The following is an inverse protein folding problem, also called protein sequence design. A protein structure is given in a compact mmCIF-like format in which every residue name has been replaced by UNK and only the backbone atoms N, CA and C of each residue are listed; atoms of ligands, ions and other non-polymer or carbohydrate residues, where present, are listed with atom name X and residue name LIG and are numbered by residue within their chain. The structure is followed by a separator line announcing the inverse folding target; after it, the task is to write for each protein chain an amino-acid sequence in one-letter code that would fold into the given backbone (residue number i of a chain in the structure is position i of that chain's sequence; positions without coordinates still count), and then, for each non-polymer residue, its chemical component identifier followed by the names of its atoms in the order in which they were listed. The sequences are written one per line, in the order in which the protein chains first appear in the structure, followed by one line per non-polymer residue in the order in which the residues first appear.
data_IF_234091117734
#
_entry.id   IF_234091117734
#
_cell.length_a   1.000
_cell.length_b   1.000
_cell.length_c   1.000
_cell.angle_alpha   90.00
_cell.angle_beta   90.00
_cell.angle_gamma   90.00
#
_symmetry.space_group_name_H-M   'P 1'
#
loop_
_entity.id
_entity.type
_entity.pdbx_description
1 polymer ?
#
# COMPACT_ATOMS: atom_id res chain seq x y z
N UNK A 1 -9.69 -0.98 50.51
CA UNK A 1 -10.22 -1.38 51.64
C UNK A 1 -9.79 -2.66 51.50
N UNK A 2 -9.86 -3.91 50.96
CA UNK A 2 -9.67 -5.61 51.24
C UNK A 2 -7.99 -5.45 51.26
N UNK A 3 -7.09 -4.71 50.71
CA UNK A 3 -5.19 -4.88 50.51
C UNK A 3 -5.20 -3.69 51.99
N UNK A 4 -5.74 -2.95 52.67
CA UNK A 4 -5.08 -2.45 53.54
C UNK A 4 -5.73 -3.10 55.00
N UNK A 5 -6.59 -4.19 54.72
CA UNK A 5 -7.12 -5.10 55.98
C UNK A 5 -6.29 -6.08 55.97
N UNK A 6 -5.85 -6.42 54.80
CA UNK A 6 -5.36 -8.00 54.80
C UNK A 6 -3.62 -7.61 55.01
N UNK A 7 -3.27 -6.89 55.07
CA UNK A 7 -1.65 -6.48 54.55
C UNK A 7 -1.02 -5.39 55.36
N UNK A 8 -2.06 -4.63 56.59
CA UNK A 8 -1.82 -3.35 56.67
C UNK A 8 -0.83 -3.71 57.64
N UNK A 9 -0.94 -5.03 59.01
CA UNK A 9 -0.20 -5.11 60.05
C UNK A 9 1.36 -5.77 59.43
N UNK A 10 1.50 -5.49 58.23
CA UNK A 10 2.63 -5.96 57.69
C UNK A 10 3.91 -5.16 57.43
N UNK A 11 3.12 -3.31 57.58
CA UNK A 11 3.92 -2.42 57.35
C UNK A 11 4.30 -1.74 58.56
N UNK A 12 5.48 -1.67 59.35
CA UNK A 12 5.54 -1.20 60.36
C UNK A 12 5.62 0.70 60.10
N UNK A 13 6.50 1.02 59.36
CA UNK A 13 7.36 2.49 58.72
C UNK A 13 6.27 3.41 57.56
N UNK A 14 5.57 2.87 57.27
CA UNK A 14 4.90 3.53 56.12
C UNK A 14 4.03 3.29 55.90
N UNK A 15 2.39 4.22 56.10
CA UNK A 15 1.20 4.66 55.88
C UNK A 15 0.61 2.65 54.40
N UNK A 16 0.09 2.14 55.26
CA UNK A 16 -0.76 1.12 54.40
C UNK A 16 -1.61 1.54 52.81
N UNK A 17 -2.23 3.07 52.83
CA UNK A 17 -2.91 3.23 51.79
C UNK A 17 -1.51 3.45 50.57
N UNK A 18 -0.76 4.77 51.19
CA UNK A 18 0.58 4.73 50.35
C UNK A 18 1.12 3.77 49.76
N UNK A 19 1.25 2.45 50.21
CA UNK A 19 1.74 1.74 49.57
C UNK A 19 1.09 0.89 48.49
N UNK A 20 -0.49 0.93 49.08
CA UNK A 20 -1.34 0.58 47.79
C UNK A 20 -1.53 1.18 46.76
N UNK A 21 -1.35 2.77 46.99
CA UNK A 21 -1.98 3.32 45.51
C UNK A 21 -0.43 3.62 44.56
N UNK A 22 0.67 3.08 45.31
CA UNK A 22 2.28 3.27 44.75
C UNK A 22 2.39 1.68 43.99
N UNK A 23 1.65 0.75 44.32
CA UNK A 23 1.72 -0.55 44.33
C UNK A 23 0.89 -1.35 42.83
N UNK A 24 -0.45 -0.47 43.30
CA UNK A 24 -1.86 -1.03 42.94
C UNK A 24 -2.55 0.45 42.47
N UNK A 25 -3.07 1.01 43.15
CA UNK A 25 -3.96 2.34 42.97
C UNK A 25 -4.51 1.76 41.82
N UNK A 26 -5.29 2.85 41.75
CA UNK A 26 -6.68 2.69 41.06
C UNK A 26 -6.51 2.76 39.19
N UNK A 27 -5.30 3.22 39.07
CA UNK A 27 -4.96 3.38 37.33
C UNK A 27 -4.19 2.12 37.47
N UNK A 28 -3.33 1.59 37.91
CA UNK A 28 -2.43 -0.07 37.82
C UNK A 28 -3.89 -0.79 37.65
N UNK A 29 -4.54 -1.12 38.78
CA UNK A 29 -5.82 -2.18 38.46
C UNK A 29 -6.64 -1.73 36.89
N UNK A 30 -6.75 -0.50 36.70
CA UNK A 30 -7.48 -0.45 35.04
C UNK A 30 -7.21 -0.58 34.12
N UNK A 31 -5.21 -0.59 34.37
CA UNK A 31 -4.60 -0.93 33.48
C UNK A 31 -4.54 -2.69 33.38
N UNK A 32 -4.41 -3.25 34.49
CA UNK A 32 -4.45 -4.81 34.90
C UNK A 32 -5.78 -5.45 34.16
N UNK A 33 -6.87 -4.37 34.74
CA UNK A 33 -8.10 -5.11 34.15
C UNK A 33 -7.95 -5.17 32.85
N UNK A 34 -8.05 -3.95 31.85
CA UNK A 34 -7.76 -4.07 30.50
C UNK A 34 -6.84 -4.80 29.72
N UNK A 35 -6.05 -4.55 30.45
CA UNK A 35 -4.89 -5.82 29.78
C UNK A 35 -5.31 -7.41 29.85
N UNK A 36 -6.64 -7.87 31.21
CA UNK A 36 -6.76 -9.01 31.40
C UNK A 36 -8.28 -9.17 30.21
N UNK A 37 -9.06 -8.40 30.31
CA UNK A 37 -9.71 -8.05 28.99
C UNK A 37 -9.59 -8.22 27.37
N UNK A 38 -8.21 -7.89 27.66
CA UNK A 38 -7.75 -8.24 25.86
C UNK A 38 -7.04 -9.17 25.91
N UNK A 39 -6.30 -9.91 26.97
CA UNK A 39 -6.08 -11.16 27.00
C UNK A 39 -7.30 -12.15 26.81
N UNK A 40 -8.31 -12.47 27.52
CA UNK A 40 -9.70 -12.91 27.71
C UNK A 40 -10.01 -12.96 26.05
N UNK A 41 -10.05 -11.55 25.55
CA UNK A 41 -10.79 -11.37 24.20
C UNK A 41 -10.25 -12.35 23.64
N UNK A 42 -8.66 -11.98 23.26
CA UNK A 42 -7.54 -12.87 22.21
C UNK A 42 -7.72 -14.39 22.50
N UNK A 43 -7.53 -14.81 23.86
CA UNK A 43 -8.31 -16.03 23.79
C UNK A 43 -9.43 -16.61 23.19
N UNK A 44 -10.28 -16.12 23.60
CA UNK A 44 -11.66 -16.37 22.97
C UNK A 44 -11.89 -16.25 21.69
N UNK A 45 -11.38 -15.07 21.01
CA UNK A 45 -11.50 -15.23 19.42
C UNK A 45 -10.30 -16.45 18.90
N UNK A 46 -9.58 -16.99 19.42
CA UNK A 46 -8.57 -18.01 19.21
C UNK A 46 -8.94 -19.15 19.43
N UNK A 47 -9.96 -19.34 20.53
CA UNK A 47 -10.68 -20.64 20.18
C UNK A 47 -11.64 -20.81 19.57
N UNK A 48 -12.19 -19.35 18.85
CA UNK A 48 -13.29 -19.55 18.50
C UNK A 48 -12.89 -19.74 16.45
N UNK A 49 -11.79 -19.52 16.31
CA UNK A 49 -11.15 -19.94 15.35
C UNK A 49 -9.94 -21.16 15.19
N UNK A 50 -9.79 -21.75 16.06
CA UNK A 50 -9.79 -23.16 16.63
C UNK A 50 -11.02 -24.25 16.40
N UNK A 51 -12.13 -23.71 16.76
CA UNK A 51 -13.35 -24.29 16.42
C UNK A 51 -13.93 -24.40 14.92
N UNK A 52 -13.64 -23.34 14.08
CA UNK A 52 -13.62 -22.97 13.07
C UNK A 52 -12.67 -23.89 12.49
N UNK A 53 -11.17 -23.82 12.74
CA UNK A 53 -10.70 -25.02 11.73
C UNK A 53 -10.78 -26.43 11.95
N UNK A 54 -11.63 -27.05 13.14
CA UNK A 54 -12.29 -28.16 12.82
C UNK A 54 -13.56 -28.29 12.11
N UNK A 55 -13.92 -27.44 11.50
CA UNK A 55 -15.27 -27.47 10.35
C UNK A 55 -14.86 -27.22 9.13
N UNK A 56 -14.46 -28.61 8.73
CA UNK A 56 -13.85 -28.92 7.08
C UNK A 56 -15.19 -27.98 6.16
N UNK A 57 -14.86 -27.50 5.62
CA UNK A 57 -15.50 -26.50 4.76
C UNK A 57 -16.32 -27.37 4.25
N UNK A 58 -17.94 -27.35 4.00
CA UNK A 58 -18.62 -28.64 3.09
C UNK A 58 -17.83 -28.44 1.55
N UNK A 59 -17.60 -29.39 0.88
CA UNK A 59 -17.07 -29.28 -0.20
C UNK A 59 -18.31 -28.32 -1.57
N UNK A 60 -19.18 -28.48 -1.48
CA UNK A 60 -20.11 -27.25 -2.10
C UNK A 60 -19.98 -25.92 -1.94
N UNK A 61 -19.76 -25.48 -0.64
CA UNK A 61 -18.82 -24.46 -0.52
C UNK A 61 -17.55 -24.03 -0.97
N UNK A 62 -16.41 -24.69 -0.96
CA UNK A 62 -15.26 -24.43 -1.43
C UNK A 62 -15.27 -24.52 -3.37
N UNK A 63 -16.19 -25.12 -3.36
CA UNK A 63 -16.60 -25.38 -5.30
C UNK A 63 -17.06 -23.97 -5.68
N UNK A 64 -18.64 -23.20 -4.75
CA UNK A 64 -19.04 -21.96 -4.80
C UNK A 64 -18.02 -21.21 -4.82
N UNK A 65 -16.84 -21.16 -3.67
CA UNK A 65 -16.18 -20.22 -3.37
C UNK A 65 -15.43 -19.73 -5.02
N UNK A 66 -15.05 -21.20 -5.52
CA UNK A 66 -14.21 -21.22 -6.57
C UNK A 66 -14.65 -20.89 -7.76
N UNK A 67 -15.92 -20.91 -7.89
CA UNK A 67 -16.40 -20.34 -9.26
C UNK A 67 -17.26 -18.86 -9.23
N UNK A 68 -17.24 -18.68 -7.52
CA UNK A 68 -17.45 -16.87 -7.57
C UNK A 68 -16.28 -16.20 -8.00
N UNK A 69 -14.72 -17.27 -7.70
CA UNK A 69 -13.42 -16.55 -7.32
C UNK A 69 -13.28 -16.03 -9.56
N UNK A 70 -13.61 -17.17 -10.17
CA UNK A 70 -13.70 -17.13 -11.42
C UNK A 70 -14.60 -16.43 -12.23
N UNK A 71 -15.92 -16.13 -11.50
CA UNK A 71 -16.85 -14.88 -12.17
C UNK A 71 -16.35 -13.52 -11.79
N UNK A 72 -15.83 -13.49 -10.48
CA UNK A 72 -15.27 -12.14 -9.96
C UNK A 72 -14.39 -12.29 -11.13
N UNK A 73 -13.27 -12.79 -11.40
CA UNK A 73 -12.12 -12.19 -12.12
C UNK A 73 -12.77 -12.49 -13.53
N UNK A 74 -13.21 -12.94 -14.09
CA UNK A 74 -14.13 -13.25 -16.09
C UNK A 74 -14.89 -11.53 -15.46
N UNK A 75 -15.28 -11.35 -14.70
CA UNK A 75 -16.42 -10.22 -14.82
C UNK A 75 -15.34 -9.02 -14.66
N UNK A 76 -14.22 -8.82 -13.62
CA UNK A 76 -13.01 -8.02 -13.68
C UNK A 76 -12.19 -8.00 -14.76
N UNK A 77 -12.47 -8.93 -15.47
CA UNK A 77 -11.50 -8.83 -16.66
C UNK A 77 -12.63 -8.45 -17.71
N UNK A 78 -13.58 -8.57 -17.88
CA UNK A 78 -14.83 -8.03 -18.60
C UNK A 78 -15.17 -6.52 -17.91
N UNK A 79 -14.55 -5.73 -17.05
CA UNK A 79 -15.06 -4.66 -16.39
C UNK A 79 -13.86 -3.43 -16.97
N UNK A 80 -12.42 -4.40 -16.60
CA UNK A 80 -10.94 -4.27 -17.18
C UNK A 80 -11.54 -3.56 -18.67
N UNK A 81 -11.92 -4.31 -19.47
CA UNK A 81 -12.17 -4.03 -20.98
C UNK A 81 -13.43 -3.19 -20.94
N UNK A 82 -14.29 -3.15 -20.01
CA UNK A 82 -15.29 -2.19 -20.09
C UNK A 82 -15.36 -0.74 -19.38
N UNK A 83 -14.16 -0.27 -18.52
CA UNK A 83 -14.18 0.59 -18.27
C UNK A 83 -13.15 1.43 -18.94
N UNK A 84 -12.46 1.12 -19.78
CA UNK A 84 -11.73 1.14 -20.74
C UNK A 84 -12.73 2.49 -21.56
N UNK A 85 -13.78 2.62 -21.18
CA UNK A 85 -14.66 3.67 -22.05
C UNK A 85 -14.59 5.04 -21.31
N UNK A 86 -13.14 5.31 -20.84
CA UNK A 86 -12.84 7.12 -20.33
C UNK A 86 -12.66 8.22 -21.55
N UNK A 87 -13.16 8.55 -22.28
CA UNK A 87 -13.25 9.25 -23.37
C UNK A 87 -12.08 9.57 -23.72
N UNK A 88 -11.72 9.86 -24.86
CA UNK A 88 -10.47 11.00 -25.74
C UNK A 88 -8.77 10.07 -25.79
N UNK A 89 -8.57 9.51 -24.56
CA UNK A 89 -7.43 8.59 -24.06
C UNK A 89 -7.30 7.02 -23.64
N UNK A 90 -7.63 6.54 -24.71
CA UNK A 90 -7.05 5.17 -25.24
C UNK A 90 -7.65 3.92 -24.17
N UNK A 91 -7.83 3.00 -24.10
CA UNK A 91 -8.06 1.70 -23.48
C UNK A 91 -6.98 1.44 -22.72
N UNK A 92 -6.77 0.99 -21.59
CA UNK A 92 -6.81 0.78 -20.40
C UNK A 92 -5.91 -0.32 -19.90
N UNK A 93 -4.62 -1.04 -20.07
CA UNK A 93 -4.87 -2.21 -19.92
C UNK A 93 -4.09 -2.78 -18.68
N UNK A 94 -4.39 -3.44 -17.49
CA UNK A 94 -3.55 -3.70 -16.15
C UNK A 94 -2.51 -4.31 -16.58
N UNK A 95 -1.49 -4.17 -16.62
CA UNK A 95 -0.04 -5.05 -16.87
C UNK A 95 1.13 -4.42 -16.32
N UNK A 96 1.90 -5.03 -16.28
CA UNK A 96 3.60 -4.84 -15.89
C UNK A 96 4.10 -3.47 -16.44
N UNK A 97 4.85 -2.68 -15.66
CA UNK A 97 4.90 -1.06 -15.62
C UNK A 97 6.08 -0.90 -16.97
N UNK A 98 5.82 -0.22 -18.23
CA UNK A 98 6.96 0.01 -19.15
C UNK A 98 6.94 1.48 -18.78
N UNK A 99 8.78 1.36 -18.58
CA UNK A 99 9.14 2.39 -17.97
C UNK A 99 9.63 3.12 -18.98
N UNK A 100 9.77 2.98 -20.47
CA UNK A 100 9.94 3.89 -21.43
C UNK A 100 8.51 4.79 -22.27
N UNK A 101 7.45 4.54 -21.46
CA UNK A 101 6.01 4.95 -21.14
C UNK A 101 6.03 6.22 -20.04
N UNK A 102 6.90 6.19 -19.70
CA UNK A 102 7.08 7.05 -18.11
C UNK A 102 6.83 8.63 -18.52
N UNK A 103 6.51 9.70 -17.69
CA UNK A 103 6.21 10.92 -17.99
C UNK A 103 7.80 11.07 -17.53
N UNK A 104 8.17 12.47 -18.56
CA UNK A 104 10.00 13.23 -17.86
C UNK A 104 9.78 13.01 -16.19
N UNK A 105 8.72 13.80 -15.59
CA UNK A 105 8.95 13.85 -14.05
C UNK A 105 9.14 12.69 -13.55
N UNK A 106 8.36 11.57 -13.86
CA UNK A 106 8.85 10.36 -12.97
C UNK A 106 9.65 9.31 -13.61
N UNK A 107 10.23 9.86 -14.90
CA UNK A 107 11.85 9.20 -15.66
C UNK A 107 12.95 9.55 -14.69
N UNK A 108 12.93 10.90 -14.39
CA UNK A 108 13.80 11.73 -13.66
C UNK A 108 13.54 11.48 -12.31
N UNK A 109 12.33 10.89 -11.72
CA UNK A 109 12.70 10.29 -10.44
C UNK A 109 12.80 9.08 -9.92
N UNK A 110 12.97 8.09 -11.27
CA UNK A 110 13.52 6.78 -10.62
C UNK A 110 15.14 6.86 -11.08
N UNK A 111 15.53 8.16 -12.03
CA UNK A 111 16.73 8.16 -12.61
C UNK A 111 17.53 8.38 -10.95
N UNK A 112 17.08 9.25 -10.09
CA UNK A 112 17.73 10.00 -8.93
C UNK A 112 17.09 11.16 -8.66
N UNK A 113 16.88 11.42 -7.52
CA UNK A 113 16.74 13.17 -7.16
C UNK A 113 18.15 13.37 -6.92
N UNK A 114 18.64 14.78 -6.65
CA UNK A 114 19.70 15.46 -5.39
C UNK A 114 18.99 16.12 -4.16
N UNK A 115 19.87 16.24 -3.29
CA UNK A 115 19.40 16.94 -2.61
C UNK A 115 18.66 18.26 -2.08
N UNK A 116 17.05 17.94 -2.12
CA UNK A 116 16.46 19.38 -1.72
C UNK A 116 14.84 18.42 -3.06
N UNK A 117 13.58 18.05 -2.87
CA UNK A 117 12.73 17.42 -3.04
C UNK A 117 12.93 15.98 -3.17
N UNK A 118 13.58 15.45 -2.94
CA UNK A 118 13.83 13.79 -3.13
C UNK A 118 12.77 13.11 -2.39
N UNK A 119 12.15 13.81 -1.19
CA UNK A 119 11.20 13.12 -0.31
C UNK A 119 9.85 13.11 -0.74
N UNK A 120 9.64 14.81 -1.15
CA UNK A 120 8.08 14.37 -2.41
C UNK A 120 8.25 13.69 -3.40
N UNK A 121 9.56 13.71 -4.21
CA UNK A 121 9.72 12.94 -5.34
C UNK A 121 9.27 11.32 -5.06
N UNK A 122 10.34 10.71 -4.09
CA UNK A 122 9.93 9.54 -4.18
C UNK A 122 8.82 9.28 -3.19
N UNK A 123 8.45 9.60 -2.19
CA UNK A 123 7.17 9.18 -0.99
C UNK A 123 6.05 9.48 -1.92
N UNK A 124 5.53 10.91 -2.14
CA UNK A 124 4.43 11.60 -2.58
C UNK A 124 4.32 10.91 -4.60
N UNK A 125 5.24 11.64 -4.91
CA UNK A 125 5.06 11.59 -6.39
C UNK A 125 5.46 10.32 -7.19
N UNK A 126 6.46 9.65 -6.93
CA UNK A 126 6.65 8.49 -7.32
C UNK A 126 6.10 6.71 -6.50
N UNK A 127 6.04 7.21 -5.43
CA UNK A 127 5.01 6.19 -4.59
C UNK A 127 3.61 5.62 -5.36
N UNK A 128 2.87 7.14 -5.32
CA UNK A 128 1.37 7.34 -5.96
C UNK A 128 1.37 7.03 -7.19
N UNK A 129 2.33 7.48 -8.02
CA UNK A 129 2.21 7.37 -9.59
C UNK A 129 2.55 5.81 -9.99
N UNK A 130 2.97 5.30 -9.30
CA UNK A 130 3.62 3.69 -9.34
C UNK A 130 2.46 2.85 -9.27
N UNK A 131 2.11 3.09 -8.21
CA UNK A 131 1.07 2.34 -7.36
C UNK A 131 -0.16 2.13 -8.49
N UNK A 132 -0.82 3.43 -8.55
CA UNK A 132 -2.22 3.37 -9.44
C UNK A 132 -1.89 3.38 -11.03
N UNK A 133 -0.17 3.76 -11.46
CA UNK A 133 -0.52 2.94 -12.69
C UNK A 133 -0.12 1.63 -12.74
N UNK A 134 0.21 1.05 -11.98
CA UNK A 134 0.36 -0.73 -11.86
C UNK A 134 -0.85 -1.53 -11.40
N UNK A 135 -1.51 -0.62 -10.62
CA UNK A 135 -2.91 -1.10 -10.01
C UNK A 135 -4.47 -0.85 -10.13
N UNK A 136 -4.48 0.36 -10.75
CA UNK A 136 -5.78 0.91 -10.77
C UNK A 136 -5.43 2.53 -11.88
N UNK A 137 -4.59 2.26 -12.90
CA UNK A 137 -4.58 3.51 -13.54
C UNK A 137 -6.02 4.47 -14.08
N UNK A 138 -7.31 4.25 -13.76
CA UNK A 138 -8.42 4.66 -14.00
C UNK A 138 -9.09 5.72 -12.83
N UNK A 139 -8.26 5.98 -11.61
CA UNK A 139 -8.91 5.99 -10.61
C UNK A 139 -9.68 7.67 -10.36
N UNK A 140 -9.28 8.47 -11.72
CA UNK A 140 -9.99 9.58 -11.84
C UNK A 140 -11.53 9.56 -12.70
N UNK A 141 -11.49 8.28 -13.50
CA UNK A 141 -12.89 7.84 -14.25
C UNK A 141 -13.86 7.36 -12.86
N UNK A 142 -13.52 7.29 -11.74
CA UNK A 142 -14.44 6.55 -10.61
C UNK A 142 -14.92 7.02 -9.22
N UNK A 143 -15.91 7.24 -8.93
CA UNK A 143 -16.18 7.44 -7.48
C UNK A 143 -16.14 6.32 -6.76
N UNK A 144 -15.29 5.50 -6.82
CA UNK A 144 -15.67 4.07 -6.08
C UNK A 144 -14.25 4.72 -4.99
N UNK A 145 -13.87 4.34 -3.73
CA UNK A 145 -12.90 3.82 -3.32
C UNK A 145 -12.18 2.66 -3.55
N UNK A 146 -11.48 2.49 -3.74
CA UNK A 146 -10.62 1.18 -4.15
C UNK A 146 -9.48 1.07 -3.07
N UNK A 147 -9.37 -0.31 -2.51
CA UNK A 147 -8.28 -1.14 -1.75
C UNK A 147 -6.86 -1.36 -2.92
N UNK A 148 -6.18 -1.42 -2.38
CA UNK A 148 -4.55 -2.24 -2.86
C UNK A 148 -5.04 -3.90 -3.14
N UNK A 149 -5.73 -4.42 -1.75
CA UNK A 149 -6.06 -5.97 -2.12
C UNK A 149 -7.40 -6.22 -3.47
N UNK A 150 -8.32 -5.13 -3.61
CA UNK A 150 -9.26 -5.44 -4.49
C UNK A 150 -8.76 -5.96 -5.73
N UNK A 151 -7.19 -5.53 -6.11
CA UNK A 151 -6.22 -5.61 -7.31
C UNK A 151 -5.21 -6.35 -7.50
N UNK A 152 -4.75 -6.46 -5.69
CA UNK A 152 -3.54 -7.28 -5.41
C UNK A 152 -3.81 -8.30 -4.11
N UNK A 153 -4.51 -9.20 -4.08
CA UNK A 153 -4.85 -9.62 -3.22
C UNK A 153 -4.02 -10.12 -1.84
N UNK A 154 -3.02 -10.56 -2.75
CA UNK A 154 -1.80 -11.34 -1.66
C UNK A 154 -0.56 -10.37 -1.71
N UNK A 155 -0.83 -8.72 -1.61
CA UNK A 155 0.00 -8.27 -2.16
C UNK A 155 1.02 -8.49 -3.20
N UNK A 156 1.14 -9.14 -3.62
CA UNK A 156 2.49 -9.69 -4.85
C UNK A 156 2.66 -8.91 -6.12
N UNK A 157 1.99 -8.06 -6.41
CA UNK A 157 2.76 -7.13 -7.02
C UNK A 157 3.33 -5.95 -6.50
N UNK A 158 2.76 -6.08 -5.30
CA UNK A 158 3.30 -4.51 -4.19
C UNK A 158 4.09 -4.46 -3.86
N UNK A 159 4.71 -6.18 -3.63
CA UNK A 159 6.01 -6.56 -2.82
C UNK A 159 7.76 -6.63 -3.84
N UNK A 160 6.41 -7.13 -5.11
CA UNK A 160 7.90 -7.52 -5.86
C UNK A 160 7.77 -7.04 -7.27
N UNK A 161 6.63 -5.77 -7.01
CA UNK A 161 7.07 -4.91 -8.59
C UNK A 161 6.76 -3.45 -8.11
N UNK A 162 6.36 -3.10 -7.33
CA UNK A 162 5.93 -1.32 -6.96
C UNK A 162 6.67 -1.30 -5.41
N UNK A 163 7.50 -1.79 -4.99
CA UNK A 163 8.29 -1.23 -3.73
C UNK A 163 9.51 -1.98 -3.97
N UNK A 164 10.23 -2.56 -4.86
CA UNK A 164 11.40 -2.57 -4.86
C UNK A 164 12.00 -1.34 -6.91
N UNK A 165 11.07 -1.27 -6.82
CA UNK A 165 10.91 0.14 -8.08
C UNK A 165 11.30 1.59 -6.99
N UNK A 166 10.38 1.64 -6.47
CA UNK A 166 10.43 2.38 -4.98
C UNK A 166 11.94 2.83 -4.53
N UNK A 167 12.25 2.03 -3.76
CA UNK A 167 13.26 1.66 -3.33
C UNK A 167 14.67 1.58 -4.26
N UNK A 168 14.92 1.16 -5.63
CA UNK A 168 15.91 1.75 -6.21
C UNK A 168 15.56 3.04 -6.85
N UNK A 169 14.48 3.43 -6.77
CA UNK A 169 14.75 4.91 -7.03
C UNK A 169 15.30 5.56 -6.01
N UNK A 170 15.09 5.46 -4.42
CA UNK A 170 15.24 5.99 -3.13
C UNK A 170 16.60 5.92 -3.38
N UNK A 171 17.26 4.68 -3.41
CA UNK A 171 18.63 4.25 -3.57
C UNK A 171 19.67 4.94 -4.53
N UNK A 172 18.72 5.46 -6.20
CA UNK A 172 19.47 6.43 -6.90
C UNK A 172 19.45 7.88 -6.64
N UNK A 173 18.93 8.28 -5.26
CA UNK A 173 18.96 9.97 -4.55
C UNK A 173 20.50 9.79 -4.30
N UNK A 174 20.85 11.50 -4.46
CA UNK A 174 22.11 11.61 -3.89
C UNK A 174 21.94 13.02 -3.21
N UNK A 175 22.35 12.52 -2.01
CA UNK A 175 22.98 11.65 -1.28
C UNK A 175 21.24 10.28 -0.79
N UNK A 176 21.75 8.62 -1.23
CA UNK A 176 20.71 8.17 -0.75
C UNK A 176 19.40 8.26 0.00
N UNK A 177 18.06 8.06 -0.36
CA UNK A 177 16.69 8.63 0.80
C UNK A 177 16.86 7.84 2.07
N UNK A 178 17.09 6.78 2.47
CA UNK A 178 16.90 5.90 3.42
C UNK A 178 18.44 5.78 3.89
N UNK A 179 19.34 6.18 3.77
CA UNK A 179 20.58 6.43 4.32
C UNK A 179 20.80 7.65 4.83
N UNK A 180 20.32 8.88 4.49
CA UNK A 180 19.84 9.72 5.50
C UNK A 180 18.34 10.28 6.22
N UNK A 181 17.75 9.40 5.57
CA UNK A 181 16.05 9.83 6.34
C UNK A 181 15.31 7.81 6.01
N UNK A 182 15.76 7.18 6.61
CA UNK A 182 14.93 5.49 7.19
C UNK A 182 13.57 5.58 7.52
N UNK A 183 13.25 7.05 8.29
CA UNK A 183 11.90 6.95 8.32
C UNK A 183 10.96 6.96 7.68
N UNK A 184 11.84 7.45 5.81
CA UNK A 184 10.92 7.49 4.46
C UNK A 184 10.26 6.30 3.98
N UNK A 185 10.74 5.25 4.40
CA UNK A 185 10.02 3.82 3.91
C UNK A 185 8.39 3.71 4.83
N UNK A 186 8.90 4.29 6.04
CA UNK A 186 7.20 4.05 7.08
C UNK A 186 6.64 5.45 6.08
N UNK A 187 6.97 6.31 5.52
CA UNK A 187 6.04 7.18 5.15
C UNK A 187 5.94 6.17 3.91
N UNK A 188 6.44 5.69 2.57
CA UNK A 188 5.60 4.84 1.49
C UNK A 188 4.66 3.94 2.04
N UNK A 189 4.49 3.37 3.04
CA UNK A 189 3.83 2.23 3.60
C UNK A 189 2.37 3.12 3.71
N UNK A 190 2.82 3.88 4.30
CA UNK A 190 1.63 4.93 4.29
C UNK A 190 0.92 5.32 3.69
N UNK A 191 1.57 6.35 2.34
CA UNK A 191 0.89 6.15 1.13
C UNK A 191 0.35 5.41 -0.10
N UNK A 192 0.91 3.91 0.62
CA UNK A 192 -0.09 3.13 0.02
C UNK A 192 -1.28 2.73 0.42
N UNK A 193 -1.43 3.07 1.77
CA UNK A 193 -2.60 3.07 2.72
C UNK A 193 -2.68 1.78 3.83
N UNK A 194 -1.35 1.73 4.07
CA UNK A 194 -1.27 0.07 4.84
C UNK A 194 -0.70 0.82 6.47
N UNK A 195 -1.31 2.08 6.92
CA UNK A 195 -0.87 2.75 8.22
C UNK A 195 0.93 3.34 8.17
N UNK A 196 1.45 3.56 9.75
CA UNK A 196 2.84 3.62 9.81
C UNK A 196 3.32 2.53 9.94
N UNK A 197 3.58 1.89 9.27
CA UNK A 197 4.39 0.08 10.01
C UNK A 197 5.75 -0.02 9.24
N UNK A 198 6.72 -0.75 9.39
CA UNK A 198 8.00 -0.90 8.80
C UNK A 198 7.79 -1.72 7.48
N UNK A 199 6.46 -2.60 7.74
CA UNK A 199 6.79 -3.67 7.01
C UNK A 199 4.84 -3.47 6.01
N UNK A 200 4.54 -3.84 4.57
CA UNK A 200 3.24 -3.73 4.46
C UNK A 200 2.54 -5.24 4.76
N UNK A 201 1.51 -5.16 5.18
CA UNK A 201 0.53 -6.00 5.81
C UNK A 201 -0.77 -5.78 5.44
N UNK A 202 -1.60 -6.98 4.65
CA UNK A 202 -3.07 -6.86 4.48
C UNK A 202 -3.71 -6.50 5.95
N UNK A 203 -3.52 -7.04 6.80
CA UNK A 203 -3.93 -6.67 8.30
C UNK A 203 -4.10 -4.90 8.78
N UNK A 204 -3.07 -4.07 8.03
CA UNK A 204 -3.11 -3.11 8.36
C UNK A 204 -3.37 -1.85 7.35
N UNK A 205 -4.26 -2.45 6.15
CA UNK A 205 -4.77 -2.20 5.33
C UNK A 205 -6.20 -1.36 5.50
N UNK A 206 -6.03 0.17 5.31
CA UNK A 206 -6.93 1.06 5.62
C UNK A 206 -7.05 2.17 6.68
N UNK A 207 -6.02 1.42 6.80
CA UNK A 207 -5.60 2.57 8.53
C UNK A 207 -5.00 3.90 8.13
N UNK A 208 -4.56 4.17 6.71
CA UNK A 208 -3.96 5.29 6.12
C UNK A 208 -4.76 5.51 4.83
N UNK A 209 -5.21 6.57 3.82
CA UNK A 209 -5.77 6.80 2.72
C UNK A 209 -4.59 6.29 1.76
N UNK A 210 -4.97 5.44 0.58
CA UNK A 210 -3.97 4.95 -0.60
C UNK A 210 -3.69 6.95 -1.31
N UNK A 211 -2.72 6.93 -1.46
CA UNK A 211 -2.52 8.48 -1.63
C UNK A 211 -2.74 8.69 -3.35
N UNK A 212 -3.46 9.30 -3.96
CA UNK A 212 -3.83 9.59 -5.10
C UNK A 212 -2.54 10.43 -5.95
N UNK A 213 -2.45 10.21 -7.00
CA UNK A 213 -1.37 10.91 -7.89
C UNK A 213 -1.35 12.38 -7.90
N UNK A 214 -0.11 13.32 -7.77
CA UNK A 214 -0.51 14.84 -8.07
C UNK A 214 -0.71 14.90 -9.36
N UNK A 215 -1.34 16.53 -9.67
CA UNK A 215 -1.50 16.55 -10.42
C UNK A 215 -0.09 17.60 -11.25
N UNK A 216 0.06 17.64 -12.71
CA UNK A 216 1.33 18.47 -13.76
C UNK A 216 1.35 19.61 -12.90
N UNK A 217 0.06 20.31 -12.32
CA UNK A 217 0.42 21.98 -12.10
C UNK A 217 1.13 21.69 -10.76
N UNK A 218 0.78 21.01 -9.75
CA UNK A 218 0.93 20.80 -8.54
C UNK A 218 2.55 20.10 -8.65
N UNK A 219 3.16 19.24 -9.65
CA UNK A 219 4.66 19.01 -9.86
C UNK A 219 5.29 20.25 -10.22
N UNK A 220 4.72 20.81 -11.22
CA UNK A 220 5.33 21.78 -11.64
C UNK A 220 5.97 23.09 -10.06
N UNK A 221 5.02 22.92 -9.51
CA UNK A 221 4.89 24.00 -8.31
C UNK A 221 6.01 23.62 -6.85
N UNK A 222 5.93 22.36 -7.18
CA UNK A 222 6.70 21.94 -5.93
C UNK A 222 8.04 20.86 -6.21
N UNK A 223 8.22 20.38 -7.53
CA UNK A 223 9.13 19.63 -8.36
C UNK A 223 9.63 20.45 -9.72
N UNK A 224 9.64 21.70 -9.61
CA UNK A 224 10.00 22.44 -10.88
C UNK A 224 10.78 21.59 -12.04
N UNK A 225 11.93 21.39 -11.13
CA UNK A 225 13.42 20.34 -11.79
C UNK A 225 12.92 19.01 -12.29
N UNK A 226 12.04 18.68 -12.11
CA UNK A 226 11.63 17.10 -12.25
C UNK A 226 10.95 17.10 -13.48
N UNK A 227 9.94 17.96 -13.57
CA UNK A 227 8.82 18.42 -14.49
C UNK A 227 9.58 18.96 -15.59
N UNK A 228 10.27 18.05 -16.62
CA UNK A 228 11.08 19.09 -18.17
C UNK A 228 9.90 18.68 -19.23
N UNK A 229 8.76 19.46 -19.21
CA UNK A 229 7.77 19.41 -20.27
C UNK A 229 8.10 19.02 -22.10
N UNK A 230 7.54 18.37 -22.11
CA UNK A 230 7.70 17.99 -23.79
C UNK A 230 6.47 18.21 -24.74
N UNK A 231 6.63 17.52 -25.95
CA UNK A 231 5.30 17.41 -26.79
C UNK A 231 4.17 16.73 -26.63
N UNK A 232 4.34 15.82 -25.66
CA UNK A 232 3.12 14.74 -25.34
C UNK A 232 2.94 15.40 -24.15
N UNK A 233 3.16 16.20 -22.97
CA UNK A 233 2.76 16.44 -21.92
C UNK A 233 2.02 17.83 -21.58
N UNK A 234 2.47 18.73 -23.07
CA UNK A 234 1.74 19.89 -23.52
C UNK A 234 0.13 19.91 -23.22
N UNK A 235 -0.64 18.84 -23.46
CA UNK A 235 -1.91 18.86 -23.39
C UNK A 235 -2.45 17.83 -22.29
N UNK A 236 -1.34 17.83 -21.50
CA UNK A 236 -1.90 16.69 -20.21
C UNK A 236 -2.03 17.35 -18.99
N UNK A 237 -2.82 17.02 -18.03
CA UNK A 237 -3.34 17.90 -16.72
C UNK A 237 -2.28 16.87 -15.68
N UNK A 238 -2.43 15.48 -16.04
CA UNK A 238 -1.66 14.32 -15.16
C UNK A 238 -0.75 13.55 -15.07
N UNK A 239 0.10 12.88 -14.65
CA UNK A 239 1.45 12.09 -15.05
C UNK A 239 0.39 10.32 -15.75
N UNK A 240 -0.59 10.22 -14.54
CA UNK A 240 -1.22 8.52 -15.07
C UNK A 240 -1.79 8.86 -16.51
N UNK A 241 -2.60 9.71 -16.39
CA UNK A 241 -2.71 10.04 -18.49
C UNK A 241 -1.60 10.13 -19.30
N UNK A 242 -0.54 10.60 -18.76
CA UNK A 242 0.49 10.55 -19.70
C UNK A 242 0.96 9.28 -20.17
N UNK A 243 1.03 8.81 -19.15
CA UNK A 243 1.32 7.14 -18.73
C UNK A 243 0.77 6.58 -19.62
N UNK A 244 -0.76 6.57 -19.93
CA UNK A 244 -1.66 5.66 -20.60
C UNK A 244 -1.46 6.19 -21.81
N UNK A 245 -1.46 7.32 -22.35
CA UNK A 245 -1.44 7.50 -23.73
C UNK A 245 -0.24 7.23 -23.92
N UNK A 246 0.88 7.43 -23.77
CA UNK A 246 2.14 6.74 -24.20
C UNK A 246 2.06 5.43 -24.48
N UNK A 247 1.79 4.43 -23.50
CA UNK A 247 1.27 2.92 -23.77
C UNK A 247 0.38 3.05 -24.74
N UNK A 248 -0.61 3.84 -25.34
CA UNK A 248 -1.61 3.32 -25.97
C UNK A 248 -0.99 3.33 -27.60
N UNK A 249 -0.08 4.81 -27.65
CA UNK A 249 0.74 5.16 -29.17
C UNK A 249 1.54 4.22 -29.29
N UNK A 250 2.42 3.35 -27.93
CA UNK A 250 3.51 2.67 -28.26
C UNK A 250 2.45 1.22 -28.72
N UNK A 251 1.78 0.66 -28.07
CA UNK A 251 0.69 -0.15 -28.74
C UNK A 251 0.31 -0.08 -29.82
N UNK A 252 -0.27 0.84 -30.24
CA UNK A 252 -0.22 1.28 -31.87
C UNK A 252 0.38 1.10 -32.56
N UNK A 253 1.95 1.79 -32.20
CA UNK A 253 2.98 1.46 -33.00
C UNK A 253 3.79 0.28 -33.30
N UNK A 254 3.19 -0.60 -32.81
CA UNK A 254 3.64 -1.73 -32.35
C UNK A 254 5.31 -1.66 -31.42
N UNK A 255 5.05 -0.88 -30.54
CA UNK A 255 6.61 -0.97 -30.43
C UNK A 255 6.45 -1.38 -28.46
N UNK A 256 5.39 -1.86 -28.18
CA UNK A 256 5.44 -2.47 -26.60
C UNK A 256 6.43 -4.30 -26.38
N UNK A 257 6.56 -4.21 -25.75
CA UNK A 257 7.90 -5.10 -25.45
C UNK A 257 7.27 -6.29 -25.46
N UNK A 258 6.91 -7.52 -26.32
CA UNK A 258 6.36 -8.73 -25.76
C UNK A 258 6.29 -8.94 -24.70
N UNK A 259 5.65 -9.21 -23.24
CA UNK A 259 5.83 -9.84 -22.67
C UNK A 259 6.41 -11.36 -22.31
N UNK A 260 7.74 -11.65 -21.95
CA UNK A 260 8.70 -12.32 -21.78
C UNK A 260 7.32 -13.75 -21.66
N UNK A 261 6.80 -14.38 -22.50
CA UNK A 261 6.60 -15.65 -22.08
C UNK A 261 7.95 -17.02 -21.42
N UNK A 262 7.67 -17.15 -20.24
CA UNK A 262 8.38 -17.91 -19.34
C UNK A 262 8.39 -19.63 -20.10
N UNK A 263 9.26 -19.64 -21.13
CA UNK A 263 9.36 -21.22 -21.59
C UNK A 263 11.53 -20.87 -21.59
N UNK A 264 11.94 -22.13 -21.67
CA UNK A 264 13.24 -22.05 -21.10
C UNK A 264 13.44 -22.28 -19.40
N UNK A 265 14.18 -23.68 -19.27
CA UNK A 265 14.57 -24.49 -19.85
C UNK A 265 14.39 -26.32 -18.47
N UNK A 266 13.58 -26.63 -18.97
CA UNK A 266 13.71 -28.43 -18.51
C UNK A 266 14.04 -29.42 -18.99
N UNK A 267 15.18 -29.56 -19.55
CA UNK A 267 15.98 -30.37 -20.33
C UNK A 267 17.83 -30.07 -19.90
N UNK A 268 17.81 -30.55 -19.03
CA UNK A 268 19.02 -31.52 -19.12
C UNK A 268 18.91 -32.57 -17.56
#
# INVERSE_FOLDING_TARGET
EEFVFSFGDEFSDRSPDRIYDILIGENHRELILTKLLMQNTENYIKSIQDQLAIVEMHPAIVELGEMLDETITESLAKYSTYYASGGAYGNMEIGKLIREAFPPCIENTVNGVSSGGRNDAIVLLLTSFVSYARLYPGIFGSDRTVKVSDIDTNLNITLNEILPLIFEAADNCTPPLFEDQPQEKINIISKLGFGMHEEVSLENEGETKWYTPMSCEKIKMHLPHLCKENKDCAKINNPLSYYSRKKWIMSKNGELPSGDSSKEDSKE
#
